data_IF_464328029248
#
_entry.id   IF_464328029248
#
_cell.length_a   1.000
_cell.length_b   1.000
_cell.length_c   1.000
_cell.angle_alpha   90.00
_cell.angle_beta   90.00
_cell.angle_gamma   90.00
#
_symmetry.space_group_name_H-M   'P 1'
#
loop_
_entity.id
_entity.type
_entity.pdbx_description
1 polymer ?
#
# COMPACT_ATOMS: atom_id res chain seq x y z
N UNK A 1 -12.64 -44.88 -58.34
CA UNK A 1 -11.80 -44.66 -57.65
C UNK A 1 -11.05 -43.95 -57.32
N UNK A 2 -10.96 -42.59 -57.03
CA UNK A 2 -10.08 -41.73 -56.69
C UNK A 2 -9.35 -41.93 -55.66
N UNK A 3 -7.75 -41.83 -55.55
CA UNK A 3 -6.87 -41.86 -54.61
C UNK A 3 -6.69 -40.34 -54.03
N UNK A 4 -7.43 -39.47 -52.96
CA UNK A 4 -6.67 -38.63 -52.70
C UNK A 4 -5.31 -38.79 -51.71
N UNK A 5 -4.02 -38.45 -52.06
CA UNK A 5 -3.14 -38.23 -51.44
C UNK A 5 -2.96 -37.32 -50.32
N UNK A 6 -3.06 -37.53 -49.18
CA UNK A 6 -3.06 -36.75 -48.02
C UNK A 6 -1.18 -36.55 -47.44
N UNK A 7 -1.27 -35.08 -48.17
CA UNK A 7 0.45 -34.60 -47.91
C UNK A 7 0.55 -34.34 -46.11
N UNK A 8 1.57 -34.79 -45.58
CA UNK A 8 1.26 -34.52 -44.15
C UNK A 8 2.41 -33.23 -43.72
N UNK A 9 2.12 -32.26 -43.14
CA UNK A 9 2.89 -31.48 -41.98
C UNK A 9 4.11 -30.84 -42.18
N UNK A 10 4.80 -29.58 -42.14
CA UNK A 10 5.57 -28.54 -41.45
C UNK A 10 5.34 -27.67 -40.75
N UNK A 11 4.48 -26.68 -39.77
CA UNK A 11 4.43 -25.92 -39.39
C UNK A 11 5.37 -25.64 -38.45
N UNK A 12 6.99 -24.87 -38.49
CA UNK A 12 7.87 -24.52 -37.97
C UNK A 12 7.32 -23.69 -36.50
N UNK A 13 7.65 -24.01 -35.21
CA UNK A 13 6.80 -23.17 -34.19
C UNK A 13 8.36 -22.49 -34.11
N UNK A 14 8.68 -21.42 -34.11
CA UNK A 14 9.80 -20.46 -33.54
C UNK A 14 9.00 -20.41 -31.88
N UNK A 15 9.91 -21.00 -31.09
CA UNK A 15 10.16 -20.81 -29.97
C UNK A 15 11.43 -19.65 -29.03
N UNK A 16 10.66 -18.12 -29.80
CA UNK A 16 11.02 -17.18 -28.92
C UNK A 16 11.36 -16.84 -27.87
N UNK A 17 12.72 -17.38 -27.47
CA UNK A 17 12.75 -17.28 -25.63
C UNK A 17 13.40 -15.72 -25.79
N UNK A 18 12.34 -15.28 -24.80
CA UNK A 18 12.53 -14.03 -24.19
C UNK A 18 13.13 -14.15 -22.95
N UNK A 19 14.43 -13.93 -23.18
CA UNK A 19 15.51 -13.80 -21.46
C UNK A 19 14.79 -12.04 -21.59
N UNK A 20 14.16 -11.78 -20.36
CA UNK A 20 14.02 -10.61 -19.90
C UNK A 20 15.23 -10.53 -18.94
N UNK A 21 15.80 -10.63 -18.60
CA UNK A 21 16.55 -10.00 -17.70
C UNK A 21 16.40 -8.35 -17.49
N UNK A 22 15.21 -8.04 -16.80
CA UNK A 22 14.88 -7.02 -16.28
C UNK A 22 15.62 -7.13 -14.70
N UNK A 23 17.02 -6.73 -14.52
CA UNK A 23 17.87 -6.43 -13.34
C UNK A 23 16.73 -5.64 -12.24
N UNK A 24 15.81 -5.43 -11.80
CA UNK A 24 15.21 -4.80 -11.04
C UNK A 24 15.78 -4.37 -10.17
N UNK A 25 16.63 -3.33 -10.12
CA UNK A 25 17.81 -2.60 -9.23
C UNK A 25 16.62 -2.28 -7.59
N UNK A 26 16.20 -3.15 -6.84
CA UNK A 26 15.96 -2.79 -5.39
C UNK A 26 17.01 -1.50 -5.00
N UNK A 27 16.89 -1.01 -5.19
CA UNK A 27 17.64 0.39 -3.90
C UNK A 27 16.90 -0.29 -2.78
N UNK A 28 17.72 -0.68 -2.19
CA UNK A 28 16.79 -1.18 -0.52
C UNK A 28 17.01 0.44 0.24
N UNK A 29 15.80 1.07 0.10
CA UNK A 29 15.59 2.07 1.01
C UNK A 29 15.83 1.94 2.51
N UNK A 30 16.65 2.47 3.14
CA UNK A 30 17.01 2.13 4.49
C UNK A 30 15.45 2.77 5.08
N UNK A 31 14.19 2.68 5.44
CA UNK A 31 13.20 2.97 6.32
C UNK A 31 13.53 3.11 7.29
N UNK A 32 13.23 3.80 8.47
CA UNK A 32 13.00 3.83 9.66
C UNK A 32 11.50 4.48 10.22
N UNK A 33 10.80 4.48 11.09
CA UNK A 33 9.81 4.75 11.84
C UNK A 33 8.81 4.07 12.58
N UNK A 34 8.12 4.56 13.55
CA UNK A 34 7.29 4.09 14.27
C UNK A 34 5.79 4.60 13.95
N UNK A 35 5.06 3.72 14.20
CA UNK A 35 3.32 4.73 14.12
C UNK A 35 2.72 4.57 15.43
N UNK A 36 2.52 5.26 16.61
CA UNK A 36 1.53 4.71 17.51
C UNK A 36 0.38 4.59 17.33
N UNK A 37 -0.51 3.52 17.77
CA UNK A 37 -2.01 3.90 17.54
C UNK A 37 -2.51 4.08 18.97
N UNK A 38 -3.67 4.63 19.06
CA UNK A 38 -4.41 4.88 20.63
C UNK A 38 -6.11 4.37 19.86
N UNK A 39 -6.94 4.03 20.23
CA UNK A 39 -8.56 3.61 20.16
C UNK A 39 -9.13 2.54 20.30
N UNK A 40 -10.06 1.85 20.76
CA UNK A 40 -10.44 1.13 20.42
C UNK A 40 -10.09 -0.29 20.55
N UNK A 41 -9.94 -0.56 18.85
CA UNK A 41 -9.15 -1.78 18.49
C UNK A 41 -7.63 -2.14 19.17
N UNK A 42 -7.03 -1.27 19.64
CA UNK A 42 -5.95 -1.33 20.35
C UNK A 42 -5.72 -2.28 21.19
N UNK A 43 -6.28 -2.85 21.63
CA UNK A 43 -6.44 -4.03 22.62
C UNK A 43 -5.99 -5.24 21.91
N UNK A 44 -6.85 -5.22 20.52
CA UNK A 44 -6.69 -6.26 19.65
C UNK A 44 -5.72 -6.16 18.58
N UNK A 45 -4.96 -5.24 18.33
CA UNK A 45 -4.12 -4.85 17.05
C UNK A 45 -2.91 -4.35 17.77
N UNK A 46 -2.75 -4.23 18.89
CA UNK A 46 -1.31 -3.76 19.53
C UNK A 46 -1.60 -1.90 19.54
N UNK A 47 -0.43 -1.05 20.05
CA UNK A 47 -0.36 0.46 19.86
C UNK A 47 0.92 0.69 19.42
N UNK A 48 1.55 -0.22 18.59
CA UNK A 48 2.32 0.30 17.43
C UNK A 48 2.59 -0.35 16.96
N UNK A 49 2.70 0.15 15.44
CA UNK A 49 3.53 0.38 13.96
C UNK A 49 4.80 0.14 13.75
N UNK A 50 5.54 -1.12 13.85
CA UNK A 50 6.84 -0.86 13.37
C UNK A 50 7.22 -0.68 11.66
N UNK A 51 7.59 0.26 11.02
CA UNK A 51 7.82 0.41 9.76
C UNK A 51 9.35 -0.06 9.00
N UNK A 52 8.98 -1.35 8.20
CA UNK A 52 10.45 -2.18 7.61
C UNK A 52 10.28 -1.76 6.25
N UNK A 53 9.40 -1.31 5.64
CA UNK A 53 9.49 -1.27 3.75
C UNK A 53 9.07 -0.14 3.38
N UNK A 54 9.36 0.68 2.50
CA UNK A 54 8.43 1.86 1.87
C UNK A 54 8.44 1.55 0.29
N UNK A 55 6.99 1.36 -0.20
CA UNK A 55 6.91 1.58 -1.60
C UNK A 55 6.83 2.85 -1.92
N UNK A 56 7.50 4.06 -2.99
CA UNK A 56 7.54 5.26 -2.88
C UNK A 56 6.44 5.54 -3.93
N UNK A 57 6.11 4.44 -5.09
CA UNK A 57 5.31 4.59 -6.32
C UNK A 57 3.90 3.97 -5.72
N UNK A 58 3.32 4.52 -4.60
CA UNK A 58 1.90 3.73 -3.70
C UNK A 58 1.30 3.65 -4.61
N UNK A 59 0.61 2.57 -4.90
CA UNK A 59 0.02 1.97 -6.08
C UNK A 59 0.05 2.65 -6.95
N UNK A 60 0.42 2.49 -8.36
CA UNK A 60 0.22 2.96 -9.07
C UNK A 60 -1.65 4.35 -9.95
N UNK A 61 -2.33 3.70 -9.16
CA UNK A 61 -3.58 3.96 -9.21
C UNK A 61 -4.09 5.24 -8.15
N UNK A 62 -3.30 5.43 -7.20
CA UNK A 62 -3.47 6.59 -6.21
C UNK A 62 -3.90 7.87 -6.93
N UNK A 63 -3.41 8.63 -7.90
CA UNK A 63 -3.61 9.01 -8.47
C UNK A 63 -3.44 11.02 -7.88
N UNK A 64 -1.93 10.87 -7.38
CA UNK A 64 -1.52 11.04 -7.02
C UNK A 64 0.24 11.00 -6.94
N UNK A 65 1.28 12.24 -7.00
CA UNK A 65 2.75 12.13 -6.81
C UNK A 65 2.87 11.66 -5.47
N UNK A 66 1.96 12.64 -4.67
CA UNK A 66 2.51 12.40 -3.11
C UNK A 66 1.39 10.99 -2.72
N UNK A 67 2.01 10.15 -2.98
CA UNK A 67 1.38 8.73 -2.31
C UNK A 67 2.96 7.99 -1.68
N UNK A 68 2.85 6.96 -0.57
CA UNK A 68 3.60 6.15 -0.18
C UNK A 68 2.70 4.77 -0.12
N UNK A 69 3.32 3.91 0.54
CA UNK A 69 2.78 2.36 0.84
C UNK A 69 3.29 2.28 1.51
N UNK A 70 3.40 2.14 3.21
CA UNK A 70 4.71 1.38 4.33
C UNK A 70 4.15 0.08 4.58
N UNK A 71 4.95 -0.41 4.92
CA UNK A 71 4.61 -2.26 5.86
C UNK A 71 5.41 -2.17 6.90
N UNK A 72 5.38 -3.43 7.34
CA UNK A 72 6.40 -3.93 7.94
C UNK A 72 7.54 -4.84 7.62
N UNK A 73 8.18 -5.10 8.55
CA UNK A 73 9.64 -5.49 7.86
C UNK A 73 9.54 -6.64 7.11
N UNK A 74 8.71 -7.48 7.43
CA UNK A 74 8.29 -8.82 6.61
C UNK A 74 7.38 -9.10 5.63
N UNK A 75 6.75 -7.73 4.91
CA UNK A 75 5.51 -7.05 4.01
C UNK A 75 6.03 -6.58 3.17
N UNK A 76 6.25 -6.97 1.76
CA UNK A 76 7.19 -5.90 0.40
C UNK A 76 5.68 -5.94 -0.68
N UNK A 77 6.35 -4.90 -1.36
CA UNK A 77 5.51 -4.79 -2.33
C UNK A 77 6.47 -4.60 -3.49
N UNK A 78 6.04 -6.24 -4.38
CA UNK A 78 6.82 -6.55 -5.56
C UNK A 78 6.35 -6.26 -6.65
N UNK A 79 6.33 -6.05 -8.08
CA UNK A 79 5.55 -5.92 -9.40
C UNK A 79 4.14 -5.36 -8.92
N UNK A 80 3.64 -4.65 -7.63
CA UNK A 80 2.46 -4.64 -7.44
C UNK A 80 1.88 -5.11 -6.89
N UNK A 81 2.39 -6.63 -6.63
CA UNK A 81 1.84 -7.34 -5.85
C UNK A 81 2.39 -7.13 -4.36
N UNK A 82 1.75 -7.98 -3.07
CA UNK A 82 2.11 -7.94 -1.77
C UNK A 82 2.65 -9.49 -1.38
N UNK A 83 4.04 -9.45 -1.05
CA UNK A 83 4.55 -10.31 -0.44
C UNK A 83 4.74 -10.26 0.89
N UNK A 84 4.14 -11.34 1.52
CA UNK A 84 4.47 -11.15 3.14
C UNK A 84 5.39 -12.85 3.63
N UNK A 85 6.39 -12.26 4.59
CA UNK A 85 6.85 -13.98 4.85
C UNK A 85 5.76 -14.17 6.12
N UNK A 86 4.95 -13.24 6.86
CA UNK A 86 4.42 -13.85 7.92
C UNK A 86 2.82 -13.06 7.90
N UNK A 87 1.88 -13.97 7.66
CA UNK A 87 0.31 -13.90 6.96
C UNK A 87 -0.12 -13.60 8.41
N UNK A 88 0.27 -14.04 9.65
CA UNK A 88 -0.43 -14.00 10.83
C UNK A 88 -0.39 -12.22 11.67
N UNK A 89 0.90 -11.87 11.33
CA UNK A 89 0.58 -10.55 11.67
C UNK A 89 1.88 -9.31 11.03
N UNK A 90 1.03 -8.30 10.01
CA UNK A 90 1.26 -7.67 8.72
C UNK A 90 0.71 -6.65 9.09
N UNK A 91 1.09 -5.56 8.34
CA UNK A 91 0.49 -4.20 8.01
C UNK A 91 0.75 -3.91 6.76
N UNK A 92 -0.36 -2.80 5.89
CA UNK A 92 -0.12 -2.37 4.91
C UNK A 92 -0.74 -0.82 4.87
N UNK A 93 -0.17 0.40 5.04
CA UNK A 93 -0.70 1.25 4.65
C UNK A 93 -0.34 2.37 3.81
N UNK A 94 -1.65 2.69 2.88
CA UNK A 94 -0.72 3.29 1.90
C UNK A 94 -1.88 4.48 1.83
N UNK A 95 -0.73 5.45 2.18
CA UNK A 95 -1.28 7.11 2.52
C UNK A 95 -0.91 8.05 1.38
N UNK A 96 -1.96 9.26 0.72
CA UNK A 96 -1.59 9.80 -0.26
C UNK A 96 -2.22 10.94 -0.16
N UNK A 97 -1.55 12.09 -0.16
CA UNK A 97 -2.00 13.70 -0.24
C UNK A 97 -2.39 14.24 -1.68
N UNK A 98 -3.02 14.73 -1.49
CA UNK A 98 -3.46 15.52 -3.00
C UNK A 98 -3.16 16.85 -3.21
N UNK A 99 -2.63 17.76 -4.06
CA UNK A 99 -2.57 18.90 -4.48
C UNK A 99 -4.01 19.19 -5.54
N UNK A 100 -4.12 20.58 -5.64
CA UNK A 100 -4.97 20.97 -6.92
C UNK A 100 -4.50 20.61 -7.84
N UNK A 101 -3.38 20.12 -8.23
CA UNK A 101 -3.23 19.20 -9.61
C UNK A 101 -3.59 17.64 -9.64
N UNK A 102 -4.03 17.40 -8.71
CA UNK A 102 -4.70 16.02 -8.87
C UNK A 102 -5.99 16.00 -9.79
N UNK A 103 -6.43 17.00 -9.84
CA UNK A 103 -8.16 17.05 -10.75
C UNK A 103 -9.21 16.04 -9.72
N UNK A 104 -8.84 16.06 -8.18
CA UNK A 104 -9.92 15.69 -7.69
C UNK A 104 -10.17 16.73 -5.79
N UNK A 105 -11.34 16.65 -5.48
CA UNK A 105 -11.65 17.41 -4.36
C UNK A 105 -10.97 16.73 -3.33
N UNK A 106 -10.32 15.39 -2.95
CA UNK A 106 -9.71 14.64 -2.19
C UNK A 106 -8.32 15.61 -1.84
N UNK A 107 -8.22 15.78 -0.62
CA UNK A 107 -6.95 16.26 -0.09
C UNK A 107 -6.10 15.27 0.09
N UNK A 108 -7.18 14.12 1.26
CA UNK A 108 -6.03 13.14 2.20
C UNK A 108 -6.57 11.99 1.86
N UNK A 109 -5.89 10.87 1.53
CA UNK A 109 -6.73 9.09 1.81
C UNK A 109 -5.54 8.44 2.48
N UNK A 110 -6.12 7.40 3.29
CA UNK A 110 -5.42 6.65 4.48
C UNK A 110 -6.18 5.62 3.67
N UNK A 111 -5.81 4.27 3.30
CA UNK A 111 -5.99 2.58 3.55
C UNK A 111 -5.00 1.64 3.87
N UNK A 112 -5.56 1.39 5.20
CA UNK A 112 -4.78 0.42 5.89
C UNK A 112 -5.33 -0.99 6.09
N UNK A 113 -4.29 -1.77 6.02
CA UNK A 113 -5.00 -3.34 6.87
C UNK A 113 -3.89 -3.69 7.64
N UNK A 114 -4.53 -4.07 8.62
CA UNK A 114 -3.26 -4.62 9.82
C UNK A 114 -4.21 -6.12 10.00
N UNK A 115 -3.51 -7.47 9.96
CA UNK A 115 -3.52 -8.22 10.32
C UNK A 115 -2.59 -8.45 11.86
N UNK A 116 -3.67 -9.05 12.64
CA UNK A 116 -3.14 -9.62 13.85
C UNK A 116 -3.83 -10.87 14.61
N UNK A 117 -3.11 -11.57 14.66
CA UNK A 117 -3.44 -13.42 15.08
C UNK A 117 -3.86 -13.89 13.88
N UNK A 118 -3.84 -13.51 12.53
CA UNK A 118 -4.71 -14.11 11.07
C UNK A 118 -5.93 -13.53 10.90
N UNK A 119 -6.09 -12.52 12.33
CA UNK A 119 -7.56 -11.96 12.15
C UNK A 119 -7.40 -10.48 11.18
N UNK A 120 -7.73 -9.90 9.86
CA UNK A 120 -7.52 -9.02 9.24
C UNK A 120 -8.24 -7.88 9.94
N UNK A 121 -8.42 -6.55 9.38
CA UNK A 121 -8.51 -5.37 9.94
C UNK A 121 -8.56 -4.45 8.85
N UNK A 122 -9.33 -3.76 8.24
CA UNK A 122 -9.16 -3.29 7.60
C UNK A 122 -10.05 -1.47 8.17
N UNK A 123 -9.17 -0.47 7.64
CA UNK A 123 -9.13 0.91 8.27
C UNK A 123 -9.06 1.93 7.10
N UNK A 124 -9.92 3.27 6.81
CA UNK A 124 -9.28 3.96 6.18
C UNK A 124 -10.13 5.68 6.51
N UNK A 125 -9.51 6.33 5.52
CA UNK A 125 -10.26 7.74 6.14
C UNK A 125 -10.10 8.50 4.85
N UNK A 126 -10.83 9.90 4.60
CA UNK A 126 -10.59 10.52 3.10
C UNK A 126 -10.95 12.01 3.75
N UNK A 127 -10.40 12.72 3.54
CA UNK A 127 -10.34 14.27 3.73
C UNK A 127 -10.74 15.10 2.38
N UNK A 128 -11.74 16.06 2.23
CA UNK A 128 -12.72 16.28 3.29
C UNK A 128 -13.85 15.00 3.51
N UNK A 129 -13.94 14.68 4.34
CA UNK A 129 -15.30 13.47 4.74
C UNK A 129 -16.00 13.43 3.53
N UNK A 130 -16.67 12.37 3.21
CA UNK A 130 -17.65 12.17 2.15
C UNK A 130 -18.95 11.49 2.75
N UNK A 131 -20.23 11.66 2.35
CA UNK A 131 -21.57 11.12 2.79
C UNK A 131 -21.57 9.40 2.45
N UNK A 132 -20.01 8.63 1.71
CA UNK A 132 -20.10 7.39 1.44
C UNK A 132 -19.51 6.73 2.85
N UNK A 133 -19.53 7.36 4.09
CA UNK A 133 -18.45 6.83 5.16
C UNK A 133 -17.46 6.19 5.69
N UNK A 134 -16.37 7.17 4.99
CA UNK A 134 -14.82 7.48 5.77
C UNK A 134 -15.34 8.82 6.34
N UNK A 135 -14.61 8.65 7.45
CA UNK A 135 -14.34 9.89 8.58
C UNK A 135 -12.88 10.77 7.53
N UNK A 136 -13.04 12.38 8.37
CA UNK A 136 -11.91 12.75 7.83
C UNK A 136 -10.61 12.54 8.31
N UNK A 137 -9.46 12.55 7.43
CA UNK A 137 -8.25 11.60 8.25
C UNK A 137 -7.99 12.67 9.19
N UNK A 138 -8.20 13.99 9.35
CA UNK A 138 -7.40 15.04 10.36
C UNK A 138 -6.50 15.82 9.73
N UNK A 139 -5.85 16.72 10.10
CA UNK A 139 -4.92 17.69 9.71
C UNK A 139 -3.25 17.19 9.27
N UNK A 140 -3.36 16.37 10.46
CA UNK A 140 -1.69 16.16 10.46
C UNK A 140 -1.43 14.52 9.76
N UNK A 141 -2.10 14.03 8.67
CA UNK A 141 -0.95 13.55 7.33
C UNK A 141 -0.45 14.80 6.79
N UNK A 142 1.18 14.06 6.09
CA UNK A 142 1.51 14.66 5.15
C UNK A 142 2.55 13.65 4.61
N UNK A 143 2.72 14.01 3.42
CA UNK A 143 3.87 13.05 2.27
C UNK A 143 4.96 13.98 1.51
N UNK A 144 5.82 14.40 2.11
CA UNK A 144 7.00 14.91 1.68
C UNK A 144 7.86 14.02 0.78
N UNK A 145 7.70 13.65 -0.15
CA UNK A 145 9.17 12.64 -0.86
C UNK A 145 10.54 13.87 -1.11
N UNK A 146 10.52 14.82 -0.93
CA UNK A 146 11.37 15.58 -1.30
C UNK A 146 12.32 15.52 0.01
N UNK A 147 11.65 15.62 1.13
CA UNK A 147 12.08 15.52 2.46
C UNK A 147 12.71 13.80 2.93
N UNK A 148 12.02 13.16 2.09
CA UNK A 148 11.32 11.68 2.79
C UNK A 148 11.17 11.31 3.67
N UNK A 149 10.14 12.23 4.49
CA UNK A 149 9.22 11.67 5.08
C UNK A 149 7.41 11.61 4.85
N UNK A 150 7.27 10.79 5.99
CA UNK A 150 5.73 10.87 5.98
C UNK A 150 5.51 11.00 7.44
N UNK A 151 4.25 12.34 7.72
CA UNK A 151 4.11 12.26 9.28
C UNK A 151 2.69 11.95 9.33
N UNK A 152 2.50 11.55 10.28
CA UNK A 152 1.19 10.95 11.04
C UNK A 152 1.38 12.06 12.00
N UNK A 153 0.12 12.73 12.13
CA UNK A 153 0.01 13.54 13.71
C UNK A 153 -1.57 13.86 13.99
N UNK A 154 -2.01 13.45 15.50
CA UNK A 154 -3.79 12.88 15.09
C UNK A 154 -4.52 12.58 14.03
N UNK A 155 -3.51 11.71 13.41
CA UNK A 155 -4.33 10.91 11.91
C UNK A 155 -5.54 9.82 12.59
N UNK A 156 -6.57 10.39 11.85
CA UNK A 156 -7.50 9.40 12.57
C UNK A 156 -7.98 8.26 11.18
N UNK A 157 -8.03 7.34 11.24
CA UNK A 157 -8.69 6.32 10.51
C UNK A 157 -10.06 5.27 11.15
N UNK A 158 -10.80 5.18 10.83
CA UNK A 158 -11.81 4.37 11.11
C UNK A 158 -11.84 2.63 10.59
N UNK A 159 -12.16 2.03 11.38
CA UNK A 159 -12.62 0.51 10.74
C UNK A 159 -13.67 0.56 10.06
N UNK A 160 -13.78 -0.15 8.94
CA UNK A 160 -14.65 -0.38 7.89
C UNK A 160 -15.97 -1.52 8.00
N UNK A 161 -15.61 -1.98 9.07
CA UNK A 161 -16.56 -3.35 9.53
C UNK A 161 -17.38 -2.26 11.18
N UNK A 162 -16.46 -1.99 11.73
CA UNK A 162 -16.57 -1.59 13.49
C UNK A 162 -17.51 -0.32 13.87
N UNK A 163 -16.46 0.59 12.69
CA UNK A 163 -16.28 2.00 13.19
C UNK A 163 -15.59 2.18 14.20
N UNK A 164 -14.93 1.41 14.64
CA UNK A 164 -14.18 2.12 15.64
C UNK A 164 -12.95 2.59 14.92
N UNK A 165 -12.50 4.26 15.70
CA UNK A 165 -11.81 4.91 15.63
C UNK A 165 -10.76 4.82 16.05
N UNK A 166 -9.07 4.70 14.99
CA UNK A 166 -7.83 4.61 15.86
C UNK A 166 -7.00 5.98 15.32
N UNK A 167 -6.31 6.75 16.35
CA UNK A 167 -5.86 7.67 16.06
C UNK A 167 -3.82 7.49 16.05
N UNK A 168 -3.39 7.99 14.66
CA UNK A 168 -2.00 7.61 13.83
C UNK A 168 -1.69 8.87 14.71
N UNK A 169 -0.29 8.53 15.47
CA UNK A 169 0.64 9.20 15.84
C UNK A 169 2.07 8.84 15.62
N UNK A 170 3.20 9.31 14.44
CA UNK A 170 4.05 9.11 14.17
C UNK A 170 4.96 9.93 12.99
N UNK A 171 6.40 9.31 12.77
CA UNK A 171 7.31 9.92 11.70
C UNK A 171 7.99 8.63 11.10
N UNK A 172 7.76 8.50 9.49
CA UNK A 172 8.34 7.39 8.81
C UNK A 172 9.27 8.46 8.04
N UNK A 173 10.74 7.84 8.10
CA UNK A 173 12.00 8.20 7.12
C UNK A 173 12.88 7.47 5.89
N UNK A 174 13.09 8.24 4.87
CA UNK A 174 13.66 7.20 4.35
C UNK A 174 14.69 7.51 4.03
N UNK A 175 16.11 6.80 3.20
CA UNK A 175 17.00 7.47 2.69
C UNK A 175 17.62 7.01 1.15
#
# INVERSE_FOLDING_TARGET
MKKLNVLLILTLLCLVNCSNDDEKNSESNDVSGTIQLSGEDTATIGTTLTVGNINLDGLATTGTTKSVTLSDENTSIIGGEVESTNFSNAFIIVASEFTFEDNTSAQKVISMTIVSNSTEFRYGCLTPSNSSGFIDCGVGLKVDKEKKEVIFQDTTVENTETGAILTMNGTVTWN
#
